data_IF_093960119356
#
_entry.id   IF_093960119356
#
_cell.length_a   1.000
_cell.length_b   1.000
_cell.length_c   1.000
_cell.angle_alpha   90.00
_cell.angle_beta   90.00
_cell.angle_gamma   90.00
#
_symmetry.space_group_name_H-M   'P 1'
#
loop_
_entity.id
_entity.type
_entity.pdbx_description
1 polymer ?
#
# COMPACT_ATOMS: atom_id res chain seq x y z
N UNK A 1 15.15 6.05 8.81
CA UNK A 1 14.86 5.47 7.54
C UNK A 1 13.12 5.51 6.84
N UNK A 2 13.12 5.30 5.42
CA UNK A 2 11.86 5.80 5.20
C UNK A 2 11.73 5.01 4.37
N UNK A 3 10.29 4.52 4.28
CA UNK A 3 9.86 3.76 3.50
C UNK A 3 8.62 4.01 2.74
N UNK A 4 8.29 3.77 1.21
CA UNK A 4 6.81 4.10 0.50
C UNK A 4 6.17 2.39 0.40
N UNK A 5 4.89 2.35 0.52
CA UNK A 5 4.49 1.23 0.51
C UNK A 5 3.21 1.73 -0.36
N UNK A 6 2.87 0.80 -1.30
CA UNK A 6 1.97 1.03 -2.28
C UNK A 6 0.93 -0.48 -2.03
N UNK A 7 0.08 -0.06 -2.06
CA UNK A 7 -1.12 -1.55 -1.95
C UNK A 7 -2.53 -0.97 -2.86
N UNK A 8 -3.19 -2.02 -2.87
CA UNK A 8 -4.35 -2.26 -3.37
C UNK A 8 -5.64 -1.81 -2.25
N UNK A 9 -5.08 -2.57 -1.26
CA UNK A 9 -5.98 -2.66 -0.54
C UNK A 9 -5.89 -2.19 1.20
N UNK A 10 -6.52 -1.51 1.99
CA UNK A 10 -6.56 -0.40 3.01
C UNK A 10 -6.32 -1.44 4.41
N UNK A 11 -6.89 -2.69 4.41
CA UNK A 11 -6.76 -3.29 5.75
C UNK A 11 -5.19 -3.86 6.50
N UNK A 12 -4.24 -3.25 5.88
CA UNK A 12 -3.06 -3.80 6.39
C UNK A 12 -2.80 -2.13 6.87
N UNK A 13 -3.07 -1.16 7.21
CA UNK A 13 -3.05 0.07 8.01
C UNK A 13 -3.60 0.58 8.90
N UNK A 14 -4.75 -0.11 8.84
CA UNK A 14 -6.16 0.35 10.03
C UNK A 14 -5.52 -0.19 10.94
N UNK A 15 -5.51 -1.37 11.13
CA UNK A 15 -5.09 -2.28 12.81
C UNK A 15 -3.77 -1.71 12.88
N UNK A 16 -3.41 -0.94 13.81
CA UNK A 16 -2.11 -0.23 14.43
C UNK A 16 -1.37 -1.52 15.34
N UNK A 17 -1.97 -2.36 15.30
CA UNK A 17 -1.61 -3.93 16.02
C UNK A 17 -0.63 -4.73 15.22
N UNK A 18 -1.26 -4.74 13.96
CA UNK A 18 -1.13 -5.97 13.33
C UNK A 18 0.72 -6.57 12.54
N UNK A 19 1.51 -5.43 12.73
CA UNK A 19 3.00 -5.61 12.30
C UNK A 19 3.97 -5.27 13.73
N UNK A 20 3.27 -4.72 14.71
CA UNK A 20 4.36 -4.83 15.98
C UNK A 20 5.19 -3.57 15.07
N UNK A 21 4.43 -2.84 14.69
CA UNK A 21 5.31 -1.70 14.14
C UNK A 21 5.83 -0.89 15.29
N UNK A 22 7.20 -0.51 15.39
CA UNK A 22 7.57 0.07 16.47
C UNK A 22 7.16 1.71 17.29
N UNK A 23 6.94 1.59 18.09
CA UNK A 23 6.42 3.42 18.27
C UNK A 23 6.95 4.48 17.46
N UNK A 24 8.06 4.15 17.40
CA UNK A 24 9.12 4.94 16.63
C UNK A 24 8.50 5.09 15.04
N UNK A 25 7.67 4.77 14.61
CA UNK A 25 7.19 4.90 13.31
C UNK A 25 5.63 5.61 13.49
N UNK A 26 5.71 6.78 12.28
CA UNK A 26 5.12 7.84 11.77
C UNK A 26 4.98 7.40 10.45
N UNK A 27 3.48 7.01 10.22
CA UNK A 27 2.65 6.83 8.58
C UNK A 27 2.04 8.32 7.94
N UNK A 28 2.10 8.69 6.77
CA UNK A 28 1.80 9.98 6.32
C UNK A 28 1.58 9.20 4.93
N UNK A 29 0.03 9.86 4.78
CA UNK A 29 -0.80 9.60 3.66
C UNK A 29 -0.48 10.15 2.95
N UNK A 30 -0.01 9.40 1.21
CA UNK A 30 0.04 10.28 0.41
C UNK A 30 -0.86 10.34 -0.68
N UNK A 31 -0.82 11.07 -1.68
CA UNK A 31 -2.19 11.12 -3.13
C UNK A 31 -2.22 10.18 -3.40
N UNK A 32 -3.55 9.08 -3.30
CA UNK A 32 -4.27 7.93 -4.38
C UNK A 32 -3.78 8.10 -5.73
N UNK A 33 -3.71 7.23 -6.19
CA UNK A 33 -3.98 7.15 -7.89
C UNK A 33 -4.86 6.72 -8.06
N UNK A 34 -5.78 6.66 -8.71
CA UNK A 34 -7.31 6.28 -9.35
C UNK A 34 -7.14 6.24 -10.78
N UNK A 35 -7.45 4.81 -11.28
CA UNK A 35 -7.69 4.37 -12.79
C UNK A 35 -9.10 3.83 -12.85
N UNK A 36 -9.76 4.76 -13.79
CA UNK A 36 -10.96 4.19 -14.00
C UNK A 36 -11.25 3.46 -15.48
N UNK A 37 -11.83 2.39 -15.43
CA UNK A 37 -11.76 1.81 -17.02
C UNK A 37 -13.79 1.51 -16.58
N UNK A 38 -14.07 2.06 -18.34
CA UNK A 38 -15.61 1.74 -18.77
C UNK A 38 -15.43 0.57 -20.04
N UNK A 39 -16.64 -0.53 -19.78
CA UNK A 39 -16.28 -1.57 -20.32
C UNK A 39 -17.78 -1.50 -21.22
N UNK A 40 -18.35 -2.15 -22.14
CA UNK A 40 -19.42 -2.33 -22.29
C UNK A 40 -19.74 -3.62 -21.83
N UNK A 41 -21.10 -3.49 -21.49
CA UNK A 41 -21.60 -4.85 -20.89
C UNK A 41 -21.73 -6.20 -22.57
N UNK A 42 -22.68 -5.07 -23.40
CA UNK A 42 -22.94 -6.51 -24.58
C UNK A 42 -21.73 -6.22 -25.47
N UNK A 43 -21.20 -7.42 -26.17
CA UNK A 43 -20.27 -7.02 -27.23
C UNK A 43 -20.86 -6.59 -28.64
N UNK A 44 -22.10 -6.23 -28.51
CA UNK A 44 -22.12 -5.53 -29.89
C UNK A 44 -23.13 -4.63 -30.20
N UNK A 45 -24.91 -4.70 -29.33
CA UNK A 45 -25.56 -3.96 -29.88
C UNK A 45 -25.93 -2.72 -28.71
N UNK A 46 -26.11 -2.67 -27.49
CA UNK A 46 -26.38 -2.08 -26.32
C UNK A 46 -25.08 -1.48 -26.25
N UNK A 47 -24.96 -0.42 -26.51
CA UNK A 47 -23.46 0.47 -26.31
C UNK A 47 -24.02 1.88 -24.72
N UNK A 48 -25.09 1.46 -24.44
CA UNK A 48 -25.45 2.22 -23.61
C UNK A 48 -25.57 1.83 -21.88
N UNK A 49 -25.82 0.47 -22.08
CA UNK A 49 -25.17 -0.33 -20.98
C UNK A 49 -23.58 -0.75 -20.76
N UNK A 50 -22.98 0.24 -19.88
CA UNK A 50 -21.80 0.10 -19.25
C UNK A 50 -21.26 0.09 -18.01
N UNK A 51 -20.21 -0.45 -18.05
CA UNK A 51 -20.09 -1.25 -16.73
C UNK A 51 -18.13 -0.28 -16.20
N UNK A 52 -18.17 0.03 -14.93
CA UNK A 52 -17.30 1.11 -14.44
C UNK A 52 -16.81 0.67 -13.52
N UNK A 53 -15.20 -0.01 -13.84
CA UNK A 53 -14.62 -0.38 -12.60
C UNK A 53 -13.30 0.37 -12.60
N UNK A 54 -12.44 0.73 -11.43
CA UNK A 54 -11.83 1.38 -10.57
C UNK A 54 -10.51 0.48 -10.51
N UNK A 55 -9.70 1.09 -10.51
CA UNK A 55 -8.07 0.26 -9.80
C UNK A 55 -7.58 1.70 -9.02
N UNK A 56 -8.06 1.36 -7.70
CA UNK A 56 -7.21 2.99 -6.49
C UNK A 56 -5.54 1.80 -6.18
N UNK A 57 -4.92 3.12 -5.92
CA UNK A 57 -3.53 2.47 -5.68
C UNK A 57 -2.86 3.35 -4.19
N UNK A 58 -3.40 2.74 -2.78
CA UNK A 58 -2.45 3.84 -2.36
C UNK A 58 -1.41 4.04 -1.68
N UNK A 59 -1.15 5.33 -1.69
CA UNK A 59 0.46 4.94 -1.31
C UNK A 59 0.42 5.88 -0.10
N UNK A 60 1.52 5.02 0.82
CA UNK A 60 1.76 5.44 2.03
C UNK A 60 3.21 5.53 2.55
N UNK A 61 3.31 6.71 2.97
CA UNK A 61 5.08 7.08 3.20
C UNK A 61 5.20 6.57 5.12
N UNK A 62 6.02 5.81 5.17
CA UNK A 62 6.08 5.68 6.60
C UNK A 62 7.66 5.93 7.13
N UNK A 63 7.77 6.77 8.01
CA UNK A 63 9.27 6.67 8.67
C UNK A 63 8.96 5.92 9.95
N UNK A 64 10.56 5.86 10.27
CA UNK A 64 10.79 4.80 11.32
C UNK A 64 12.33 5.35 11.81
N UNK A 65 11.85 6.35 12.74
CA UNK A 65 13.45 7.28 13.32
C UNK A 65 14.39 5.92 14.09
N UNK A 66 15.22 5.70 13.55
CA UNK A 66 16.69 5.24 13.73
C UNK A 66 17.84 6.08 13.59
N UNK A 67 18.57 5.19 14.21
CA UNK A 67 20.05 5.85 14.67
C UNK A 67 20.95 5.38 13.33
N UNK A 68 22.41 5.68 12.89
CA UNK A 68 22.80 5.22 11.60
C UNK A 68 23.13 4.08 11.61
N UNK A 69 23.78 3.64 12.95
CA UNK A 69 24.12 2.27 13.30
C UNK A 69 23.45 0.91 13.41
N UNK A 70 22.23 1.15 13.40
CA UNK A 70 20.96 0.70 14.07
C UNK A 70 20.56 0.43 12.76
N UNK A 71 20.44 1.22 11.68
CA UNK A 71 19.64 1.27 10.33
C UNK A 71 19.96 0.05 9.84
N UNK A 72 21.21 -0.87 9.57
CA UNK A 72 21.33 -1.67 8.73
C UNK A 72 20.54 -3.17 9.40
N UNK A 73 20.31 -3.06 10.52
CA UNK A 73 19.90 -4.46 11.24
C UNK A 73 18.37 -4.06 11.52
N UNK A 74 18.01 -2.92 11.19
CA UNK A 74 16.40 -2.64 11.60
C UNK A 74 16.14 -3.01 9.94
N UNK A 75 16.60 -2.07 8.51
CA UNK A 75 15.88 -3.14 7.57
C UNK A 75 16.42 -4.46 7.00
N UNK A 76 16.93 -4.91 7.50
CA UNK A 76 17.37 -6.27 6.99
C UNK A 76 16.59 -7.33 8.19
N UNK A 77 16.16 -6.93 8.95
CA UNK A 77 15.12 -7.61 10.08
C UNK A 77 13.56 -7.26 9.28
N UNK A 78 13.65 -5.99 8.78
CA UNK A 78 11.94 -6.13 7.92
C UNK A 78 12.46 -6.69 6.54
N UNK A 79 12.98 -6.75 5.74
CA UNK A 79 13.52 -7.76 4.46
C UNK A 79 12.80 -8.74 4.65
N UNK A 80 13.59 -9.56 6.00
CA UNK A 80 13.55 -11.01 6.14
C UNK A 80 11.81 -11.35 6.63
N UNK A 81 11.01 -10.10 7.42
CA UNK A 81 9.91 -10.77 7.12
C UNK A 81 9.00 -10.72 6.01
N UNK A 82 9.32 -9.79 5.13
CA UNK A 82 8.43 -9.81 4.24
C UNK A 82 8.49 -11.18 2.91
N UNK A 83 9.76 -12.04 3.40
CA UNK A 83 9.86 -13.24 2.36
C UNK A 83 9.40 -14.10 3.17
N UNK A 84 9.02 -13.96 4.44
CA UNK A 84 8.00 -15.05 5.31
C UNK A 84 6.47 -14.93 5.09
N UNK A 85 6.21 -14.27 3.89
CA UNK A 85 4.61 -13.67 3.71
C UNK A 85 4.30 -14.71 2.32
N UNK A 86 4.61 -16.01 1.79
CA UNK A 86 4.19 -16.48 0.55
C UNK A 86 4.32 -17.73 1.49
#
# INVERSE_FOLDING_TARGET
MRIMIRSFDNPFFENHHFWGLTRDTRKIGLPESRVLYTVLRSPHIDKKSREQFEMEIKTKFLVIKTETHELRKKFFRLKRRATRRT
#
